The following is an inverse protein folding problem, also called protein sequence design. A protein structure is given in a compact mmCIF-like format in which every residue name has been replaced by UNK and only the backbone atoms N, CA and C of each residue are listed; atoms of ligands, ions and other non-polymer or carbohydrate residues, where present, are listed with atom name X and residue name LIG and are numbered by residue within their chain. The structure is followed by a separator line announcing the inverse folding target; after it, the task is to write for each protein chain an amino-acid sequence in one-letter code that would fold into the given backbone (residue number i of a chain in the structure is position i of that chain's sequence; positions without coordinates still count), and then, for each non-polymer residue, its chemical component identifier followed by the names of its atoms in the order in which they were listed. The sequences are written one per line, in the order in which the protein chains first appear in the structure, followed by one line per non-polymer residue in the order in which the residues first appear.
data_IF_074619185000
#
_entry.id   IF_074619185000
#
_cell.length_a   1.000
_cell.length_b   1.000
_cell.length_c   1.000
_cell.angle_alpha   90.00
_cell.angle_beta   90.00
_cell.angle_gamma   90.00
#
_symmetry.space_group_name_H-M   'P 1'
#
loop_
_entity.id
_entity.type
_entity.pdbx_description
1 polymer ?
#
# COMPACT_ATOMS: atom_id res chain seq x y z
N UNK A 1 16.52 5.11 2.05
CA UNK A 1 16.56 7.05 1.31
C UNK A 1 16.55 7.33 -0.22
N UNK A 2 15.91 7.86 -0.14
CA UNK A 2 15.55 8.49 -1.42
C UNK A 2 16.05 9.95 -1.40
N UNK A 3 17.03 10.61 -2.39
CA UNK A 3 17.52 12.04 -2.74
C UNK A 3 16.16 12.07 -3.30
N UNK A 4 16.03 14.10 -2.50
CA UNK A 4 15.09 15.50 -2.95
C UNK A 4 15.92 16.21 -3.59
N UNK A 5 15.73 16.72 -4.76
CA UNK A 5 16.47 17.69 -5.11
C UNK A 5 15.85 18.96 -4.80
N UNK A 6 16.97 19.73 -4.54
CA UNK A 6 16.12 21.09 -3.93
C UNK A 6 16.25 22.12 -5.23
N UNK A 7 14.79 22.83 -5.44
CA UNK A 7 15.14 24.18 -6.78
C UNK A 7 15.10 24.92 -6.48
N UNK A 8 15.87 26.00 -6.86
CA UNK A 8 15.88 27.34 -6.16
C UNK A 8 15.47 28.46 -7.25
N UNK A 9 14.26 29.45 -6.96
CA UNK A 9 14.00 30.51 -8.15
C UNK A 9 13.69 32.04 -7.06
N UNK A 10 13.70 33.13 -8.02
CA UNK A 10 13.56 34.11 -7.22
C UNK A 10 11.58 34.40 -7.52
N UNK A 11 11.31 34.73 -6.81
CA UNK A 11 9.89 35.20 -6.73
C UNK A 11 9.75 36.79 -6.31
N UNK A 12 8.47 37.21 -5.60
CA UNK A 12 8.25 38.76 -5.08
C UNK A 12 6.99 37.98 -3.65
N UNK A 13 7.52 38.49 -2.45
CA UNK A 13 7.14 37.82 -1.33
C UNK A 13 5.37 38.16 -1.64
N UNK A 14 4.63 37.82 -1.41
CA UNK A 14 3.03 38.10 -1.21
C UNK A 14 2.72 38.90 -0.51
N UNK A 15 3.66 39.31 0.24
CA UNK A 15 3.02 40.16 1.78
C UNK A 15 3.65 41.95 1.77
N UNK A 16 4.99 41.65 1.10
CA UNK A 16 5.47 43.21 1.17
C UNK A 16 6.37 43.68 -0.72
N UNK A 17 6.22 42.38 -1.05
CA UNK A 17 6.72 42.48 -2.79
C UNK A 17 8.19 42.68 -2.95
N UNK A 18 8.64 42.22 -2.03
CA UNK A 18 10.36 42.16 -1.65
C UNK A 18 10.36 41.19 -2.43
N UNK A 19 11.46 41.32 -3.78
CA UNK A 19 12.16 40.04 -4.21
C UNK A 19 12.79 39.17 -3.38
N UNK A 20 12.29 37.44 -3.20
CA UNK A 20 13.00 36.72 -2.22
C UNK A 20 13.48 35.82 -2.86
N UNK A 21 14.40 34.65 -2.88
CA UNK A 21 14.64 33.19 -2.95
C UNK A 21 13.94 32.50 -2.15
N UNK A 22 13.10 31.50 -2.85
CA UNK A 22 12.46 30.59 -2.43
C UNK A 22 12.84 29.26 -2.63
N UNK A 23 12.98 28.28 -2.01
CA UNK A 23 13.04 26.84 -2.41
C UNK A 23 11.79 25.56 -2.53
N UNK A 24 12.23 24.89 -3.35
CA UNK A 24 10.95 23.94 -3.74
C UNK A 24 11.33 22.40 -3.44
N UNK A 25 11.41 21.55 -2.73
CA UNK A 25 11.67 20.43 -2.77
C UNK A 25 11.23 19.91 -3.98
N UNK A 26 11.90 19.51 -4.84
CA UNK A 26 11.15 18.25 -6.07
C UNK A 26 11.44 17.10 -5.85
N UNK A 27 10.51 16.19 -5.29
CA UNK A 27 10.25 14.54 -4.63
C UNK A 27 8.93 14.48 -5.03
N UNK A 28 8.70 13.10 -5.77
CA UNK A 28 8.01 11.78 -5.06
C UNK A 28 6.61 13.04 -4.84
N UNK A 29 5.67 13.03 -5.26
CA UNK A 29 3.91 13.40 -5.05
C UNK A 29 3.48 15.01 -6.12
N UNK A 30 2.93 14.61 -6.66
CA UNK A 30 1.84 15.80 -7.32
C UNK A 30 0.92 16.03 -5.79
N UNK A 31 0.26 17.37 -6.21
CA UNK A 31 -0.60 18.38 -5.20
C UNK A 31 0.08 18.07 -4.00
N UNK A 32 0.43 19.05 -2.98
CA UNK A 32 0.20 19.50 -2.11
C UNK A 32 1.08 18.81 -0.63
N UNK A 33 1.84 17.89 -0.29
CA UNK A 33 2.24 18.13 1.35
C UNK A 33 2.83 17.07 1.76
N UNK A 34 3.76 16.20 0.45
CA UNK A 34 4.09 15.14 1.00
C UNK A 34 5.90 15.28 1.16
N UNK A 35 6.52 15.71 0.63
CA UNK A 35 8.23 16.60 0.19
C UNK A 35 8.43 17.47 1.43
N UNK A 36 7.19 18.39 1.69
CA UNK A 36 7.25 19.49 2.75
C UNK A 36 8.07 19.23 3.93
N UNK A 37 7.46 18.13 4.49
CA UNK A 37 7.74 17.66 5.70
C UNK A 37 9.06 16.93 5.85
N UNK A 38 9.47 15.79 5.24
CA UNK A 38 10.68 15.01 5.06
C UNK A 38 11.63 16.28 4.65
N UNK A 39 11.23 16.91 3.97
CA UNK A 39 12.96 17.76 3.28
C UNK A 39 13.10 18.72 4.19
N UNK A 40 11.83 19.39 4.77
CA UNK A 40 11.72 21.09 5.50
C UNK A 40 12.85 20.48 7.06
N UNK A 41 12.25 19.62 7.73
CA UNK A 41 13.53 19.04 9.22
C UNK A 41 15.01 19.37 8.47
N UNK A 42 15.34 19.16 7.52
CA UNK A 42 16.92 19.03 6.84
C UNK A 42 16.87 20.34 6.34
N UNK A 43 16.17 21.36 5.71
CA UNK A 43 16.14 22.43 4.74
C UNK A 43 15.76 23.57 6.15
N UNK A 44 15.74 23.58 7.37
CA UNK A 44 15.85 24.61 8.56
C UNK A 44 17.07 25.09 8.96
N UNK A 45 18.25 24.26 8.84
CA UNK A 45 19.33 24.24 9.38
C UNK A 45 20.00 24.65 7.92
N UNK A 46 19.69 24.97 6.27
CA UNK A 46 20.43 25.12 5.17
C UNK A 46 20.33 26.39 5.03
N UNK A 47 22.02 27.43 5.60
CA UNK A 47 22.49 28.67 5.35
C UNK A 47 21.66 29.51 3.54
N UNK A 48 21.28 28.42 3.04
CA UNK A 48 21.09 28.49 1.68
C UNK A 48 19.53 28.34 0.97
N UNK A 49 19.04 28.62 2.08
CA UNK A 49 17.61 28.34 2.03
C UNK A 49 16.90 29.40 3.33
N UNK A 50 15.79 30.39 3.14
CA UNK A 50 15.21 30.99 3.93
C UNK A 50 13.71 29.94 4.28
N UNK A 51 14.00 28.73 4.91
CA UNK A 51 13.20 28.08 5.31
C UNK A 51 12.57 27.80 6.77
N UNK A 52 11.53 27.71 7.38
CA UNK A 52 11.51 27.44 8.59
C UNK A 52 10.28 26.98 8.80
N UNK A 53 9.90 26.04 10.38
CA UNK A 53 8.80 25.85 11.06
C UNK A 53 8.21 27.11 11.26
N UNK A 54 6.69 26.88 10.56
CA UNK A 54 6.00 28.08 10.35
C UNK A 54 4.56 27.70 10.83
N UNK A 55 3.38 28.68 10.85
CA UNK A 55 2.15 28.01 11.55
C UNK A 55 1.87 28.32 10.10
N UNK A 56 0.77 27.78 9.42
CA UNK A 56 0.13 27.76 8.46
C UNK A 56 -1.57 28.23 8.87
N UNK A 57 -1.85 29.20 8.70
CA UNK A 57 -3.10 29.60 9.12
C UNK A 57 -4.10 28.85 7.78
N UNK A 58 -3.96 28.58 6.90
CA UNK A 58 -4.70 27.42 6.01
C UNK A 58 -5.46 26.52 6.07
N UNK A 59 -4.40 25.63 6.88
CA UNK A 59 -4.16 24.14 7.20
C UNK A 59 -4.24 24.53 8.53
N UNK A 60 -4.09 24.97 9.62
CA UNK A 60 -4.20 24.75 10.92
C UNK A 60 -3.40 24.22 11.57
N UNK A 61 -2.18 23.82 11.16
CA UNK A 61 -0.72 23.28 11.33
C UNK A 61 0.29 24.21 11.40
N UNK A 62 1.35 23.85 12.07
CA UNK A 62 2.80 24.02 12.19
C UNK A 62 3.48 22.79 10.60
N UNK A 63 4.09 24.27 9.63
CA UNK A 63 4.48 23.38 8.51
C UNK A 63 5.64 23.72 8.21
N UNK A 64 7.09 22.98 7.31
CA UNK A 64 8.27 23.66 7.21
C UNK A 64 7.64 24.59 5.51
N UNK A 65 8.03 25.57 5.95
CA UNK A 65 8.41 26.51 4.29
C UNK A 65 8.77 28.11 4.27
N UNK A 66 8.62 28.41 2.92
CA UNK A 66 9.80 29.54 3.00
C UNK A 66 9.10 30.92 3.71
N UNK A 67 9.77 31.16 4.45
CA UNK A 67 9.85 32.48 4.77
C UNK A 67 10.41 33.89 4.01
N UNK A 68 9.75 34.72 4.29
CA UNK A 68 10.52 36.20 3.55
C UNK A 68 11.31 36.69 4.45
N UNK A 69 12.65 37.01 3.82
CA UNK A 69 14.02 37.58 4.76
C UNK A 69 13.71 38.79 4.58
N UNK A 70 12.88 39.62 4.86
CA UNK A 70 12.49 41.33 4.91
C UNK A 70 11.27 40.89 5.83
N UNK A 71 10.07 40.53 5.67
CA UNK A 71 8.99 40.74 6.85
C UNK A 71 8.55 39.57 7.45
N UNK A 72 9.21 38.47 7.50
CA UNK A 72 9.05 37.03 8.01
C UNK A 72 7.73 36.35 7.35
N UNK A 73 6.93 36.56 6.34
CA UNK A 73 5.58 35.97 5.83
C UNK A 73 5.88 34.47 5.28
N UNK A 74 5.22 33.81 6.27
CA UNK A 74 5.24 32.65 5.30
C UNK A 74 4.36 32.35 4.03
N UNK A 75 5.30 31.65 2.69
CA UNK A 75 5.27 31.75 1.36
C UNK A 75 4.30 31.39 0.96
N UNK A 76 4.11 29.91 1.89
CA UNK A 76 2.97 29.27 1.43
C UNK A 76 3.18 28.17 0.64
N UNK A 77 3.21 27.00 0.79
CA UNK A 77 3.88 25.52 -0.02
C UNK A 77 2.56 25.30 -1.09
N UNK A 78 1.31 25.57 -1.17
CA UNK A 78 0.79 25.96 -2.02
C UNK A 78 0.79 26.76 -3.22
N UNK A 79 1.37 27.85 -3.00
CA UNK A 79 1.60 29.04 -3.95
C UNK A 79 2.87 28.63 -4.60
N UNK A 80 3.87 28.63 -3.95
CA UNK A 80 4.87 27.68 -4.25
C UNK A 80 4.93 26.77 -5.36
N UNK A 81 3.80 25.46 -4.97
CA UNK A 81 3.74 24.37 -6.19
C UNK A 81 3.00 24.69 -7.19
N UNK A 82 2.15 25.92 -6.96
CA UNK A 82 1.71 26.65 -8.25
C UNK A 82 2.27 26.86 -9.16
N UNK A 83 3.22 28.04 -8.53
CA UNK A 83 4.21 28.45 -9.53
C UNK A 83 5.09 27.63 -10.03
N UNK A 84 5.51 26.57 -9.37
CA UNK A 84 6.48 25.00 -10.28
C UNK A 84 5.89 24.49 -11.23
N UNK A 85 4.31 24.24 -10.85
CA UNK A 85 3.35 23.54 -11.77
C UNK A 85 2.97 24.20 -12.76
N UNK A 86 2.88 25.46 -13.02
CA UNK A 86 2.71 26.23 -14.25
C UNK A 86 3.78 25.99 -15.56
N UNK A 87 5.36 26.17 -14.87
CA UNK A 87 6.21 26.32 -15.35
C UNK A 87 6.19 24.87 -16.39
N UNK A 88 5.78 23.58 -15.42
CA UNK A 88 6.11 22.02 -15.65
C UNK A 88 4.93 21.83 -16.99
N UNK A 89 3.66 22.49 -16.68
CA UNK A 89 2.24 22.43 -17.67
C UNK A 89 2.78 22.78 -18.97
N UNK A 90 3.81 24.05 -18.76
CA UNK A 90 3.90 24.86 -20.08
C UNK A 90 4.90 24.35 -20.87
N UNK A 91 6.12 23.26 -20.13
CA UNK A 91 6.90 22.44 -20.89
C UNK A 91 6.45 20.92 -21.05
N UNK A 92 5.10 20.62 -20.52
CA UNK A 92 4.66 19.24 -20.43
C UNK A 92 5.60 18.57 -20.14
N UNK A 93 6.47 18.79 -19.17
CA UNK A 93 7.59 17.86 -18.62
C UNK A 93 8.35 18.71 -17.29
N UNK A 94 8.37 17.92 -16.04
CA UNK A 94 9.41 18.48 -15.36
C UNK A 94 10.69 18.49 -15.83
N UNK A 95 11.32 17.56 -16.44
CA UNK A 95 13.01 17.79 -16.96
C UNK A 95 13.14 18.87 -17.35
N UNK A 96 12.08 19.54 -18.59
CA UNK A 96 12.42 20.64 -19.03
C UNK A 96 12.46 21.68 -18.15
N UNK A 97 10.84 21.41 -17.60
CA UNK A 97 10.86 22.58 -16.34
C UNK A 97 12.01 23.46 -15.18
N UNK A 98 12.72 21.69 -14.69
CA UNK A 98 13.95 21.95 -14.21
C UNK A 98 14.72 22.73 -14.92
N UNK A 99 14.92 23.14 -16.19
CA UNK A 99 16.53 23.85 -16.51
C UNK A 99 15.98 25.51 -16.35
N UNK A 100 14.40 25.97 -16.15
CA UNK A 100 14.25 27.52 -15.26
C UNK A 100 15.02 27.32 -13.50
N UNK A 101 14.84 26.47 -13.52
CA UNK A 101 15.39 26.06 -11.61
C UNK A 101 16.94 25.55 -11.02
N UNK A 102 17.54 26.75 -10.23
CA UNK A 102 18.62 26.17 -9.73
C UNK A 102 18.50 24.93 -9.27
N UNK A 103 19.33 24.12 -9.78
CA UNK A 103 19.54 22.59 -8.42
C UNK A 103 20.18 23.27 -6.91
N UNK A 104 20.13 23.49 -6.07
CA UNK A 104 21.14 23.81 -4.69
C UNK A 104 21.45 23.06 -4.00
N UNK A 105 20.51 21.77 -4.01
CA UNK A 105 21.28 20.54 -2.97
C UNK A 105 20.04 19.68 -3.50
N UNK A 106 20.43 18.48 -2.52
CA UNK A 106 20.05 17.10 -3.38
C UNK A 106 19.92 16.62 -1.66
N UNK A 107 18.73 16.49 -0.81
CA UNK A 107 18.42 16.25 0.53
C UNK A 107 18.39 14.65 0.53
N UNK A 108 18.77 13.74 1.06
CA UNK A 108 18.17 12.28 1.32
C UNK A 108 17.46 12.21 2.59
N UNK A 109 16.31 11.71 1.97
CA UNK A 109 15.27 11.47 3.44
C UNK A 109 15.07 9.68 3.78
N UNK A 110 14.49 9.24 5.03
CA UNK A 110 14.08 8.43 5.51
C UNK A 110 12.65 7.92 4.42
N UNK A 111 12.92 7.12 3.77
CA UNK A 111 10.93 7.11 2.84
C UNK A 111 10.74 5.54 3.49
N UNK A 112 10.89 4.98 4.77
CA UNK A 112 10.30 3.61 5.35
C UNK A 112 8.90 3.41 4.88
N UNK A 113 8.94 2.09 4.07
CA UNK A 113 7.30 1.14 3.96
C UNK A 113 7.10 1.47 5.62
N UNK A 114 5.27 1.20 5.45
CA UNK A 114 4.55 1.54 6.62
C UNK A 114 4.07 0.78 7.35
N UNK A 115 4.46 -0.53 6.63
CA UNK A 115 3.78 -2.24 6.87
C UNK A 115 5.66 -2.79 7.50
N UNK A 116 6.80 -2.59 7.03
CA UNK A 116 7.63 -3.39 7.62
C UNK A 116 9.06 -2.67 7.75
N UNK A 117 8.55 -1.06 7.35
CA UNK A 117 9.89 -0.54 7.79
C UNK A 117 11.01 -0.28 6.93
N UNK A 118 11.08 -1.32 5.82
CA UNK A 118 11.98 -1.50 4.81
C UNK A 118 12.56 -0.12 4.41
N UNK A 119 13.62 0.28 4.43
CA UNK A 119 13.81 1.96 3.40
C UNK A 119 13.56 2.12 1.90
N UNK A 120 12.50 2.43 1.18
CA UNK A 120 12.06 2.94 -0.11
C UNK A 120 13.14 3.58 -0.55
N UNK A 121 13.48 3.10 -2.01
CA UNK A 121 14.62 3.76 -2.83
C UNK A 121 13.48 4.87 -3.57
N UNK A 122 12.52 4.51 -3.55
CA UNK A 122 11.25 5.17 -5.25
C UNK A 122 9.83 5.27 -3.81
N UNK A 123 8.81 6.06 -4.65
CA UNK A 123 8.04 6.61 -3.66
C UNK A 123 7.06 5.38 -4.85
N UNK A 124 5.98 4.83 -3.62
CA UNK A 124 4.46 4.51 -3.92
C UNK A 124 3.50 5.24 -3.15
N UNK A 125 2.07 5.25 -4.21
CA UNK A 125 1.23 6.02 -3.48
C UNK A 125 0.53 5.51 -1.71
N UNK A 126 0.60 4.36 -1.51
CA UNK A 126 0.67 3.41 -0.31
C UNK A 126 1.65 3.81 0.43
N UNK A 127 2.86 4.25 0.26
CA UNK A 127 4.21 4.37 0.80
C UNK A 127 4.47 2.52 1.71
N UNK A 128 4.18 1.68 0.60
CA UNK A 128 4.44 -0.30 1.26
C UNK A 128 5.74 -0.67 0.14
N UNK A 129 6.02 -0.89 0.49
CA UNK A 129 7.75 -1.92 -0.44
C UNK A 129 6.72 -3.02 -1.39
N UNK A 130 7.41 -3.67 -2.22
CA UNK A 130 7.03 -4.42 -2.85
C UNK A 130 5.99 -5.66 -2.44
N UNK A 131 7.38 -6.15 -1.57
CA UNK A 131 6.64 -7.60 -0.58
C UNK A 131 5.56 -7.20 0.35
N UNK A 132 5.39 -6.38 0.89
CA UNK A 132 3.90 -6.02 2.11
C UNK A 132 2.65 -5.17 0.80
N UNK A 133 3.14 -5.08 -0.72
CA UNK A 133 2.27 -4.80 -1.18
C UNK A 133 1.57 -6.04 -1.50
N UNK A 134 2.55 -6.88 -2.31
CA UNK A 134 2.41 -8.45 -2.74
C UNK A 134 1.21 -9.02 -1.33
N UNK A 135 1.81 -8.74 -0.12
CA UNK A 135 0.80 -9.26 0.77
C UNK A 135 -0.06 -8.63 1.32
N UNK A 136 -1.06 -7.76 1.11
CA UNK A 136 -2.11 -6.75 1.16
C UNK A 136 -3.11 -7.27 0.13
N UNK A 137 -2.17 -7.45 -1.32
CA UNK A 137 -2.84 -8.03 -2.38
C UNK A 137 -3.46 -9.67 -2.28
N UNK A 138 -2.71 -10.18 -1.91
CA UNK A 138 -2.93 -11.95 -1.57
C UNK A 138 -4.28 -11.57 -0.26
N UNK A 139 -4.29 -10.92 0.86
CA UNK A 139 -5.00 -10.77 1.95
C UNK A 139 -6.12 -10.07 1.26
N UNK A 140 -6.76 -9.08 0.41
CA UNK A 140 -7.54 -8.24 0.24
C UNK A 140 -8.15 -9.78 -0.73
N UNK A 141 -7.60 -10.54 -1.63
CA UNK A 141 -8.00 -11.91 -2.60
C UNK A 141 -7.96 -12.61 -1.77
N UNK A 142 -8.10 -12.69 -0.47
CA UNK A 142 -8.63 -13.77 0.65
C UNK A 142 -9.91 -13.98 1.23
N UNK A 143 -9.83 -12.10 1.76
CA UNK A 143 -10.83 -11.86 1.81
C UNK A 143 -11.16 -12.47 3.75
N UNK A 144 -12.10 -11.47 4.44
CA UNK A 144 -12.23 -12.13 5.82
C UNK A 144 -12.82 -13.68 5.78
N UNK A 145 -11.38 -14.50 6.14
CA UNK A 145 -11.42 -15.92 6.39
C UNK A 145 -12.24 -16.88 5.75
N UNK A 146 -11.57 -17.09 4.56
CA UNK A 146 -12.21 -18.04 4.11
C UNK A 146 -11.88 -19.52 5.49
N UNK A 147 -13.27 -19.89 5.76
CA UNK A 147 -13.39 -21.43 6.64
C UNK A 147 -12.30 -22.30 5.95
N UNK A 148 -11.01 -22.58 5.82
CA UNK A 148 -10.38 -23.47 5.07
C UNK A 148 -11.57 -24.61 5.73
N UNK A 149 -12.14 -25.60 4.69
CA UNK A 149 -12.19 -26.69 4.91
C UNK A 149 -11.34 -27.76 4.65
N UNK A 150 -11.45 -28.64 5.33
CA UNK A 150 -9.77 -29.82 5.44
C UNK A 150 -10.78 -30.93 5.25
N UNK A 151 -10.14 -32.10 4.76
CA UNK A 151 -10.24 -33.62 4.07
C UNK A 151 -10.54 -34.18 5.06
N UNK A 152 -10.84 -35.04 6.03
CA UNK A 152 -10.92 -35.77 7.34
C UNK A 152 -10.30 -37.18 7.32
N UNK A 153 -9.65 -36.93 5.68
CA UNK A 153 -8.84 -38.20 5.20
C UNK A 153 -7.27 -38.09 5.07
N UNK A 154 -7.21 -37.01 4.29
CA UNK A 154 -6.01 -36.71 4.48
C UNK A 154 -5.33 -35.51 4.67
N UNK A 155 -5.98 -34.50 5.19
CA UNK A 155 -5.64 -32.92 5.89
C UNK A 155 -5.49 -32.18 5.02
N UNK A 156 -5.65 -32.52 3.78
CA UNK A 156 -5.71 -31.41 2.87
C UNK A 156 -6.83 -30.76 2.80
N UNK A 157 -6.38 -29.09 2.13
CA UNK A 157 -7.08 -28.20 2.04
C UNK A 157 -8.20 -28.36 1.27
N UNK A 158 -9.55 -28.28 1.37
CA UNK A 158 -10.78 -28.70 0.32
C UNK A 158 -10.71 -27.90 -0.44
N UNK A 159 -10.88 -27.09 -2.27
CA UNK A 159 -11.64 -26.87 -3.09
C UNK A 159 -12.70 -26.77 -2.66
N UNK A 160 -13.77 -25.73 -2.55
CA UNK A 160 -15.29 -25.49 -2.93
C UNK A 160 -15.93 -26.59 -4.13
N UNK A 161 -14.91 -26.66 -5.05
CA UNK A 161 -15.79 -27.54 -6.62
C UNK A 161 -14.79 -29.15 -6.37
N UNK A 162 -13.77 -29.24 -5.28
CA UNK A 162 -13.30 -30.48 -5.19
C UNK A 162 -13.82 -31.41 -3.88
N UNK A 163 -14.83 -30.81 -3.10
CA UNK A 163 -15.27 -31.87 -1.93
C UNK A 163 -16.45 -32.11 -2.12
N UNK A 164 -16.55 -33.48 -1.37
CA UNK A 164 -17.44 -34.51 -1.05
C UNK A 164 -17.82 -34.74 0.03
N UNK A 165 -19.68 -34.67 0.23
CA UNK A 165 -19.88 -35.37 1.50
C UNK A 165 -19.76 -37.33 0.91
N UNK A 166 -18.89 -38.21 2.50
CA UNK A 166 -18.87 -39.40 2.49
C UNK A 166 -19.77 -39.87 3.50
N UNK A 167 -20.92 -40.75 2.93
CA UNK A 167 -21.50 -41.35 3.99
C UNK A 167 -20.58 -42.57 4.59
N UNK A 168 -20.48 -42.40 5.84
CA UNK A 168 -19.86 -43.12 6.66
C UNK A 168 -20.57 -44.58 7.16
N UNK A 169 -22.11 -44.17 7.03
CA UNK A 169 -23.54 -44.48 7.80
C UNK A 169 -24.62 -43.87 7.10
N UNK A 170 -25.54 -45.16 7.29
CA UNK A 170 -27.06 -45.03 7.12
C UNK A 170 -27.79 -44.86 8.35
N UNK A 171 -27.91 -45.65 9.82
CA UNK A 171 -28.20 -45.59 10.56
C UNK A 171 -27.43 -45.84 11.70
N UNK A 172 -27.21 -44.55 12.27
CA UNK A 172 -27.81 -43.61 12.47
C UNK A 172 -27.29 -42.93 11.29
N UNK A 173 -27.71 -41.90 10.09
CA UNK A 173 -26.83 -41.03 9.45
C UNK A 173 -26.18 -40.18 9.63
N UNK A 174 -24.21 -40.84 9.45
CA UNK A 174 -22.95 -40.20 9.46
C UNK A 174 -22.43 -39.71 8.14
N UNK A 175 -22.03 -39.05 8.03
CA UNK A 175 -21.41 -38.17 6.59
C UNK A 175 -20.23 -37.76 7.18
N UNK A 176 -18.81 -37.95 6.49
CA UNK A 176 -18.00 -36.87 6.63
C UNK A 176 -17.21 -36.28 5.20
N UNK A 177 -16.39 -35.03 5.16
CA UNK A 177 -16.16 -34.25 4.31
C UNK A 177 -14.90 -34.79 3.62
N UNK A 178 -14.42 -35.00 2.75
CA UNK A 178 -13.56 -35.38 1.93
C UNK A 178 -13.43 -35.14 0.77
N UNK A 179 -11.96 -35.34 0.03
CA UNK A 179 -11.45 -34.63 -1.48
C UNK A 179 -11.99 -35.31 -2.07
N UNK A 180 -11.83 -35.29 -3.79
CA UNK A 180 -12.75 -36.46 -4.52
C UNK A 180 -11.82 -37.47 -4.59
N UNK A 181 -10.46 -36.92 -4.51
CA UNK A 181 -9.42 -38.55 -4.64
C UNK A 181 -9.57 -39.01 -3.26
N UNK A 182 -10.09 -38.77 -2.01
CA UNK A 182 -10.11 -39.84 -1.08
C UNK A 182 -11.03 -40.28 -0.84
N UNK A 183 -12.49 -39.71 -1.65
CA UNK A 183 -13.83 -39.99 -1.97
C UNK A 183 -13.43 -41.56 -2.90
N UNK A 184 -12.76 -41.08 -4.01
CA UNK A 184 -12.57 -42.62 -5.02
C UNK A 184 -12.30 -43.54 -4.18
N UNK A 185 -11.17 -43.15 -3.79
CA UNK A 185 -10.13 -44.13 -3.03
C UNK A 185 -10.90 -45.31 -1.93
N UNK A 186 -11.71 -44.10 -1.71
CA UNK A 186 -12.34 -44.98 -0.31
C UNK A 186 -13.37 -46.30 -1.11
N UNK A 187 -14.04 -45.72 -2.08
CA UNK A 187 -14.97 -46.65 -3.08
C UNK A 187 -14.17 -47.74 -4.04
N UNK A 188 -13.21 -47.42 -4.35
CA UNK A 188 -12.52 -48.29 -5.72
C UNK A 188 -10.80 -48.59 -5.18
N UNK A 189 -10.03 -48.44 -4.53
CA UNK A 189 -8.82 -48.74 -3.28
C UNK A 189 -9.41 -49.47 -2.58
N UNK A 190 -9.29 -50.90 -2.93
CA UNK A 190 -8.79 -52.26 -1.91
C UNK A 190 -8.22 -51.95 -0.57
N UNK A 191 -8.61 -51.88 0.87
CA UNK A 191 -7.86 -51.77 1.93
C UNK A 191 -7.43 -50.09 2.33
N UNK A 192 -7.98 -49.03 1.41
CA UNK A 192 -7.27 -47.99 1.69
C UNK A 192 -7.96 -47.26 3.16
N UNK A 193 -9.38 -47.42 3.53
CA UNK A 193 -9.96 -46.71 4.77
C UNK A 193 -11.45 -48.12 4.36
N UNK A 194 -11.43 -49.21 4.18
CA UNK A 194 -12.64 -49.83 4.47
C UNK A 194 -13.45 -49.89 6.08
N UNK A 195 -12.83 -49.04 6.88
CA UNK A 195 -13.13 -48.66 7.75
C UNK A 195 -14.36 -47.46 7.93
N UNK A 196 -14.65 -47.13 7.04
CA UNK A 196 -15.00 -45.65 6.20
C UNK A 196 -16.45 -45.89 5.55
N UNK A 197 -16.18 -47.07 5.09
CA UNK A 197 -17.60 -48.13 3.93
C UNK A 197 -18.71 -48.12 4.74
N UNK A 198 -19.77 -47.51 4.38
CA UNK A 198 -20.81 -47.59 4.98
C UNK A 198 -21.34 -49.58 5.23
N UNK A 199 -21.87 -50.18 6.00
CA UNK A 199 -22.49 -51.24 6.63
C UNK A 199 -23.37 -52.03 5.55
N UNK A 200 -23.77 -50.81 4.50
CA UNK A 200 -25.15 -51.36 3.73
C UNK A 200 -24.82 -50.61 2.49
N UNK A 201 -25.21 -51.01 0.93
CA UNK A 201 -25.39 -49.80 0.07
C UNK A 201 -26.41 -48.38 0.31
N UNK A 202 -26.50 -47.85 -0.39
CA UNK A 202 -27.07 -46.58 -0.70
C UNK A 202 -28.79 -47.51 -0.90
N UNK A 203 -28.63 -48.43 -2.27
CA UNK A 203 -29.72 -48.87 -2.57
C UNK A 203 -30.53 -49.84 -1.26
N UNK A 204 -30.01 -50.47 -0.49
CA UNK A 204 -30.28 -50.79 0.64
C UNK A 204 -31.02 -49.81 1.40
N UNK A 205 -30.20 -48.78 1.75
CA UNK A 205 -30.65 -48.04 2.64
C UNK A 205 -31.96 -47.12 2.65
N UNK A 206 -31.96 -46.96 1.38
CA UNK A 206 -33.03 -46.32 0.59
C UNK A 206 -34.69 -47.13 0.85
N UNK A 207 -33.99 -48.21 0.23
CA UNK A 207 -35.04 -49.28 0.70
C UNK A 207 -35.70 -49.71 1.95
N UNK A 208 -34.75 -49.54 2.67
CA UNK A 208 -34.93 -49.42 4.42
C UNK A 208 -36.23 -48.22 5.03
N UNK A 209 -36.07 -47.36 3.95
CA UNK A 209 -36.35 -45.98 4.40
C UNK A 209 -35.40 -45.23 5.30
N UNK A 210 -34.11 -45.07 5.63
CA UNK A 210 -32.95 -44.39 6.70
C UNK A 210 -32.61 -43.42 5.96
N UNK A 211 -32.36 -43.38 4.49
CA UNK A 211 -32.62 -41.95 3.71
C UNK A 211 -33.22 -41.64 2.96
#
# INVERSE_FOLDING_TARGET
MIGIEIWRYDTDCWKCSTQIQVVYPRGLGGFGGGTWELAGEKLVDKEYCNVEKTFSRTQGLEVFGNVCTNCTAYQGNHFIHEHVFDTVAAFQSWDRAREEYEVVDVVEVSYPCVDCGEELTYKREQQVCDACLHQREIEASLGDSVDLEYCEVCEGILHPEHRANHHTSYNPEETMLVCDTCHAKIHHKQGFRDDLLPQMTRIEAEQQGLI
#
